data_IF_117506150691
#
_entry.id   IF_117506150691
#
_cell.length_a   1.000
_cell.length_b   1.000
_cell.length_c   1.000
_cell.angle_alpha   90.00
_cell.angle_beta   90.00
_cell.angle_gamma   90.00
#
_symmetry.space_group_name_H-M   'P 1'
#
loop_
_entity.id
_entity.type
_entity.pdbx_description
1 polymer ?
#
# COMPACT_ATOMS: atom_id res chain seq x y z
N UNK A 1 4.05 -15.57 10.01
CA UNK A 1 4.27 -14.71 9.39
C UNK A 1 4.06 -13.42 9.71
N UNK A 2 5.21 -12.35 9.67
CA UNK A 2 5.20 -11.46 10.57
C UNK A 2 5.03 -9.73 10.26
N UNK A 3 4.36 -9.36 10.18
CA UNK A 3 4.37 -7.67 9.71
C UNK A 3 4.76 -7.02 10.99
N UNK A 4 5.95 -6.02 10.03
CA UNK A 4 6.96 -5.29 11.24
C UNK A 4 7.58 -3.86 10.82
N UNK A 5 8.02 -3.26 11.37
CA UNK A 5 8.49 -2.19 10.78
C UNK A 5 9.77 -2.34 9.63
N UNK A 6 9.84 -1.69 8.45
CA UNK A 6 11.20 -1.22 7.61
C UNK A 6 12.19 -0.85 8.39
N UNK A 7 13.84 -1.21 8.39
CA UNK A 7 14.71 -0.46 8.99
C UNK A 7 15.62 -0.60 7.30
N UNK A 8 16.56 0.34 8.12
CA UNK A 8 17.70 0.58 7.06
C UNK A 8 18.18 -1.05 6.35
N UNK A 9 18.35 -2.08 7.44
CA UNK A 9 18.79 -3.38 7.17
C UNK A 9 17.91 -4.02 5.82
N UNK A 10 16.81 -3.32 5.68
CA UNK A 10 16.05 -4.32 4.87
C UNK A 10 16.13 -3.65 3.59
N UNK A 11 17.11 -1.73 2.99
CA UNK A 11 17.34 -1.32 1.80
C UNK A 11 17.17 -2.59 0.92
N UNK A 12 18.71 -2.77 0.83
CA UNK A 12 19.06 -3.53 -0.43
C UNK A 12 18.02 -4.67 -0.90
N UNK A 13 17.24 -5.45 0.09
CA UNK A 13 16.45 -6.33 -0.62
C UNK A 13 15.27 -5.92 -0.91
N UNK A 14 15.04 -4.63 -0.32
CA UNK A 14 13.58 -3.79 -1.18
C UNK A 14 13.89 -2.98 -2.41
N UNK A 15 14.95 -2.63 -2.62
CA UNK A 15 15.77 -2.11 -3.45
C UNK A 15 15.32 -2.62 -4.91
N UNK A 16 16.22 -3.90 -5.12
CA UNK A 16 15.90 -4.83 -5.60
C UNK A 16 14.67 -5.47 -5.88
N UNK A 17 13.97 -5.97 -4.92
CA UNK A 17 12.56 -6.25 -5.18
C UNK A 17 11.84 -5.21 -6.13
N UNK A 18 11.72 -3.73 -5.78
CA UNK A 18 11.19 -3.05 -6.19
C UNK A 18 11.78 -2.47 -7.95
N UNK A 19 13.15 -2.88 -7.97
CA UNK A 19 13.49 -2.93 -9.43
C UNK A 19 12.74 -4.10 -10.36
N UNK A 20 12.54 -5.11 -9.60
CA UNK A 20 12.03 -6.32 -10.22
C UNK A 20 10.44 -6.00 -10.83
N UNK A 21 9.38 -5.51 -9.71
CA UNK A 21 8.44 -5.41 -9.52
C UNK A 21 7.95 -4.10 -10.27
N UNK A 22 8.25 -3.07 -10.17
CA UNK A 22 7.91 -2.23 -10.73
C UNK A 22 8.54 -1.41 -11.85
N UNK A 23 7.92 -0.96 -13.39
CA UNK A 23 9.12 -0.93 -14.37
C UNK A 23 9.35 0.90 -13.70
N UNK A 24 8.85 1.83 -12.60
CA UNK A 24 9.05 2.56 -12.24
C UNK A 24 9.29 2.73 -11.38
N UNK A 25 10.24 2.10 -10.63
CA UNK A 25 10.83 2.03 -9.13
C UNK A 25 11.03 3.53 -8.09
N UNK A 26 10.68 3.18 -6.88
CA UNK A 26 11.13 4.14 -5.89
C UNK A 26 12.59 3.97 -6.00
N UNK A 27 13.38 5.14 -5.79
CA UNK A 27 14.89 4.97 -5.46
C UNK A 27 15.37 5.17 -4.16
N UNK A 28 16.78 4.60 -3.79
CA UNK A 28 17.05 4.08 -2.50
C UNK A 28 16.52 5.23 -1.46
N UNK A 29 16.85 6.62 -1.98
CA UNK A 29 16.63 7.55 -0.96
C UNK A 29 15.06 8.14 -0.84
N UNK A 30 14.28 7.32 -1.59
CA UNK A 30 12.96 7.79 -1.23
C UNK A 30 12.58 6.44 -0.24
N UNK A 31 13.27 5.52 -0.31
CA UNK A 31 12.65 4.52 0.87
C UNK A 31 13.16 5.39 2.20
N UNK A 32 15.02 5.45 2.13
CA UNK A 32 15.69 5.85 3.25
C UNK A 32 14.71 6.96 4.07
N UNK A 33 14.37 7.89 3.33
CA UNK A 33 13.46 9.20 4.11
C UNK A 33 11.99 8.35 4.30
N UNK A 34 11.40 7.61 4.14
CA UNK A 34 10.40 6.89 4.78
C UNK A 34 10.65 6.42 6.21
N UNK A 35 12.14 6.01 6.09
CA UNK A 35 12.50 4.81 7.31
C UNK A 35 12.98 6.10 8.54
N UNK A 36 13.16 6.75 7.99
CA UNK A 36 14.33 7.93 8.98
C UNK A 36 13.68 9.26 9.42
N UNK A 37 12.54 9.75 8.35
CA UNK A 37 12.26 10.86 8.03
C UNK A 37 10.93 11.56 8.41
N UNK A 38 10.04 10.74 7.62
CA UNK A 38 8.80 11.36 7.36
C UNK A 38 7.93 10.39 8.76
N UNK A 39 7.17 12.12 9.33
CA UNK A 39 6.45 11.77 10.23
C UNK A 39 5.51 11.21 9.81
N UNK A 40 4.67 10.90 8.66
CA UNK A 40 2.94 9.98 8.28
C UNK A 40 3.43 9.23 7.63
N UNK A 41 4.84 8.56 7.38
CA UNK A 41 5.40 7.36 7.04
C UNK A 41 4.67 6.36 7.81
N UNK A 42 4.26 5.07 7.67
CA UNK A 42 4.36 3.93 7.82
C UNK A 42 5.26 2.87 6.83
N UNK A 43 6.42 2.74 7.01
CA UNK A 43 6.84 1.60 6.11
C UNK A 43 7.08 0.64 6.84
N UNK A 44 6.47 -0.81 6.41
CA UNK A 44 6.47 -1.93 6.81
C UNK A 44 7.11 -3.68 5.83
N UNK A 45 7.24 -4.05 6.56
CA UNK A 45 7.87 -5.48 6.05
C UNK A 45 6.81 -6.61 6.48
N UNK A 46 6.50 -7.46 5.60
CA UNK A 46 5.59 -9.12 5.64
C UNK A 46 7.13 -9.77 5.21
N UNK A 47 7.05 -10.26 6.86
CA UNK A 47 8.45 -11.22 6.99
C UNK A 47 8.02 -12.56 7.19
N UNK A 48 8.68 -14.03 6.29
CA UNK A 48 8.46 -15.34 7.28
C UNK A 48 9.50 -16.21 7.21
N UNK A 49 9.85 -15.91 8.61
CA UNK A 49 10.90 -16.81 8.71
C UNK A 49 12.65 -16.13 8.53
N UNK A 50 12.43 -14.53 8.77
CA UNK A 50 13.30 -13.80 8.29
C UNK A 50 14.07 -13.48 7.20
N UNK A 51 12.64 -14.19 5.74
CA UNK A 51 12.52 -13.77 4.42
C UNK A 51 11.55 -12.97 4.02
N UNK A 52 11.96 -11.57 3.64
CA UNK A 52 11.27 -10.44 3.00
C UNK A 52 9.95 -11.05 2.10
N UNK A 53 8.83 -11.20 2.39
CA UNK A 53 7.77 -11.89 1.75
C UNK A 53 7.23 -10.21 0.53
N UNK A 54 6.99 -9.34 1.13
CA UNK A 54 6.30 -8.49 0.79
C UNK A 54 7.03 -7.03 1.75
N UNK A 55 6.57 -5.69 0.86
CA UNK A 55 6.57 -4.67 1.68
C UNK A 55 5.53 -3.25 1.27
N UNK A 56 5.16 -2.83 2.24
CA UNK A 56 4.56 -1.32 1.66
C UNK A 56 4.72 -0.20 2.48
N UNK A 57 4.71 0.66 1.74
CA UNK A 57 4.59 2.64 2.64
C UNK A 57 3.76 3.09 2.70
N UNK A 58 2.81 3.13 3.89
CA UNK A 58 1.80 4.10 3.85
C UNK A 58 1.72 5.35 4.76
N UNK A 59 1.20 6.36 4.19
CA UNK A 59 0.94 7.77 4.77
C UNK A 59 -0.20 7.88 5.42
N UNK A 60 -0.64 8.31 6.82
CA UNK A 60 -1.73 8.66 7.37
C UNK A 60 -1.30 9.96 7.79
N UNK A 61 -2.49 10.56 6.57
CA UNK A 61 -2.30 12.29 6.91
C UNK A 61 -3.77 12.86 6.95
N UNK A 62 -3.74 13.06 8.38
CA UNK A 62 -5.16 13.88 9.03
C UNK A 62 -6.03 12.56 8.27
N UNK A 63 -7.05 12.67 7.90
CA UNK A 63 -8.29 12.01 7.20
C UNK A 63 -7.61 10.80 6.27
N UNK A 64 -6.89 10.98 5.67
CA UNK A 64 -6.52 9.94 4.36
C UNK A 64 -5.23 9.04 4.82
N UNK A 65 -5.77 7.69 4.25
CA UNK A 65 -5.09 6.66 4.73
C UNK A 65 -4.47 6.29 3.23
N UNK A 66 -3.26 6.83 2.65
CA UNK A 66 -2.44 6.52 1.68
C UNK A 66 -1.57 5.36 1.22
N UNK A 67 -1.94 4.19 0.61
CA UNK A 67 -1.33 3.40 0.39
C UNK A 67 -0.17 3.68 -0.40
N UNK A 68 0.93 4.10 -0.14
CA UNK A 68 2.24 5.08 -1.20
C UNK A 68 2.74 3.80 -1.93
N UNK A 69 3.34 2.96 -1.39
CA UNK A 69 4.16 1.55 -2.12
C UNK A 69 3.29 0.30 -1.78
N UNK A 70 2.92 -1.01 -2.31
CA UNK A 70 2.65 -1.88 -1.91
C UNK A 70 3.30 -3.21 -2.91
N UNK A 71 3.70 -4.35 -2.37
CA UNK A 71 4.48 -5.31 -3.12
C UNK A 71 4.30 -6.46 -2.20
N UNK A 72 4.51 -7.59 -3.21
CA UNK A 72 4.56 -8.81 -2.76
C UNK A 72 5.64 -9.74 -3.65
N UNK A 73 6.71 -10.15 -3.27
CA UNK A 73 7.87 -10.66 -3.52
C UNK A 73 7.03 -12.01 -5.30
N UNK A 74 7.55 -11.63 -6.31
CA UNK A 74 6.91 -12.07 -7.39
C UNK A 74 6.44 -14.04 -7.10
N UNK A 75 7.51 -14.65 -6.41
CA UNK A 75 7.75 -16.00 -6.12
C UNK A 75 6.59 -15.96 -4.83
N UNK A 76 5.82 -15.04 -4.54
CA UNK A 76 4.73 -15.30 -3.95
C UNK A 76 3.50 -15.22 -4.01
N UNK A 77 3.38 -14.37 -4.78
CA UNK A 77 1.77 -13.79 -5.62
C UNK A 77 1.30 -14.95 -6.04
N UNK A 78 0.18 -14.99 -6.15
CA UNK A 78 -0.81 -15.94 -6.29
C UNK A 78 -1.07 -16.52 -5.13
N UNK A 79 -0.84 -16.62 -4.08
CA UNK A 79 -0.87 -17.45 -2.89
C UNK A 79 -1.42 -16.57 -1.29
N UNK A 80 -2.27 -15.87 -2.28
CA UNK A 80 -3.20 -14.86 -0.97
C UNK A 80 -2.51 -13.95 -0.07
N UNK A 81 -0.83 -14.03 -0.09
CA UNK A 81 -0.36 -13.12 0.39
C UNK A 81 -0.62 -11.62 0.63
N UNK A 82 -1.04 -11.53 -0.51
CA UNK A 82 -1.51 -10.05 -0.94
C UNK A 82 -2.67 -9.51 0.03
N UNK A 83 -3.69 -10.27 -0.39
CA UNK A 83 -4.93 -10.02 0.82
C UNK A 83 -4.46 -9.85 2.23
N UNK A 84 -3.67 -11.41 2.84
CA UNK A 84 -3.61 -10.85 3.93
C UNK A 84 -2.55 -9.91 4.33
N UNK A 85 -1.86 -9.46 3.83
CA UNK A 85 -1.31 -7.91 3.61
C UNK A 85 -1.91 -6.73 3.79
N UNK A 86 -2.80 -6.79 2.87
CA UNK A 86 -3.91 -5.62 2.62
C UNK A 86 -4.70 -5.56 3.34
N UNK A 87 -5.29 -6.54 4.19
CA UNK A 87 -6.08 -6.39 5.02
C UNK A 87 -5.75 -6.44 6.37
N UNK A 88 -4.36 -6.45 7.01
CA UNK A 88 -3.39 -6.17 7.87
C UNK A 88 -3.41 -4.56 7.86
N UNK A 89 -3.16 -4.35 6.65
CA UNK A 89 -2.57 -2.81 6.57
C UNK A 89 -4.12 -2.38 7.24
N UNK A 90 -5.18 -2.41 6.29
CA UNK A 90 -5.90 -1.12 7.13
C UNK A 90 -6.86 -1.04 8.15
N UNK A 91 -6.14 -2.42 9.11
CA UNK A 91 -6.27 -2.03 10.25
C UNK A 91 -5.73 -0.92 10.66
N UNK A 92 -4.83 -0.57 10.57
CA UNK A 92 -3.72 0.43 10.52
C UNK A 92 -4.54 1.71 10.87
N UNK A 93 -5.87 1.83 9.92
CA UNK A 93 -6.02 3.14 9.38
C UNK A 93 -6.63 3.92 10.43
N UNK A 94 -6.80 3.52 11.94
CA UNK A 94 -7.40 4.39 12.81
C UNK A 94 -8.42 5.44 12.66
N UNK A 95 -8.37 6.52 12.68
CA UNK A 95 -9.50 7.44 12.30
C UNK A 95 -9.41 8.30 10.99
N UNK A 96 -8.69 7.21 10.27
CA UNK A 96 -9.14 7.80 9.21
C UNK A 96 -10.20 7.59 8.64
N UNK A 97 -10.88 8.89 7.09
CA UNK A 97 -11.74 8.23 6.70
C UNK A 97 -12.12 7.87 5.68
N UNK A 98 -11.02 7.47 4.68
CA UNK A 98 -10.70 6.87 3.68
C UNK A 98 -9.33 6.98 3.05
N UNK A 99 -9.35 5.52 2.10
CA UNK A 99 -7.79 4.67 1.61
C UNK A 99 -8.08 5.54 0.34
N UNK A 100 -7.04 5.79 0.32
CA UNK A 100 -6.39 6.24 -1.67
C UNK A 100 -5.18 5.46 -2.07
N UNK A 101 -5.23 4.93 -3.23
CA UNK A 101 -3.73 4.75 -3.97
C UNK A 101 -3.84 5.07 -5.23
N UNK A 102 -2.67 5.07 -6.21
CA UNK A 102 -2.60 4.85 -7.35
C UNK A 102 -2.13 3.45 -7.90
N UNK A 103 -2.58 2.95 -8.97
CA UNK A 103 -2.64 1.59 -9.74
C UNK A 103 -2.55 1.60 -11.11
N UNK A 104 -1.37 1.20 -11.65
CA UNK A 104 -1.02 1.26 -13.18
C UNK A 104 -2.29 0.57 -13.81
N UNK A 105 -2.74 1.31 -14.90
CA UNK A 105 -4.48 0.56 -15.40
C UNK A 105 -4.12 -0.55 -15.79
N UNK A 106 -3.03 -1.40 -16.11
CA UNK A 106 -3.12 -2.56 -16.79
C UNK A 106 -2.43 -3.99 -15.54
N UNK A 107 -2.59 -3.25 -14.60
CA UNK A 107 -2.07 -4.06 -13.18
C UNK A 107 -3.28 -4.81 -12.75
N UNK A 108 -4.03 -5.57 -13.65
CA UNK A 108 -5.26 -6.39 -13.20
C UNK A 108 -5.03 -6.79 -12.21
N UNK A 109 -4.27 -7.82 -11.93
CA UNK A 109 -3.87 -8.39 -10.42
C UNK A 109 -4.38 -7.61 -9.23
N UNK A 110 -3.27 -6.52 -9.86
CA UNK A 110 -3.58 -5.60 -8.52
C UNK A 110 -4.75 -5.19 -7.97
N UNK A 111 -5.42 -4.47 -9.48
CA UNK A 111 -6.47 -3.78 -9.44
C UNK A 111 -7.82 -4.80 -8.97
N UNK A 112 -8.30 -6.31 -8.63
CA UNK A 112 -9.40 -6.94 -9.03
C UNK A 112 -8.55 -7.14 -7.41
N UNK A 113 -8.20 -7.18 -6.65
CA UNK A 113 -7.15 -7.31 -4.95
C UNK A 113 -7.84 -6.12 -4.73
N UNK A 114 -7.59 -4.86 -5.04
CA UNK A 114 -8.24 -4.17 -4.30
C UNK A 114 -9.51 -3.84 -4.23
N UNK A 115 -10.56 -4.54 -5.40
CA UNK A 115 -11.81 -4.27 -5.61
C UNK A 115 -12.67 -5.57 -4.77
N UNK A 116 -11.79 -6.15 -4.34
CA UNK A 116 -12.21 -6.96 -3.61
C UNK A 116 -12.59 -6.39 -2.08
N UNK A 117 -11.40 -5.49 -1.59
CA UNK A 117 -11.71 -4.37 -0.64
C UNK A 117 -12.77 -3.44 -0.78
N UNK A 118 -13.35 -3.20 -1.07
CA UNK A 118 -14.34 -2.25 -1.43
C UNK A 118 -13.53 -0.97 -2.15
N UNK A 119 -12.45 -0.86 -2.85
CA UNK A 119 -11.74 0.35 -3.58
C UNK A 119 -12.20 0.37 -4.93
N UNK A 120 -12.61 1.37 -5.54
CA UNK A 120 -13.27 2.21 -6.47
C UNK A 120 -12.68 2.60 -6.99
N UNK A 121 -12.46 2.94 -8.99
CA UNK A 121 -11.52 4.19 -9.19
C UNK A 121 -12.54 4.93 -9.36
N UNK A 122 -11.61 6.33 -8.91
CA UNK A 122 -12.56 7.80 -8.54
C UNK A 122 -11.63 8.44 -10.06
N UNK A 123 -10.55 8.40 -10.66
CA UNK A 123 -10.16 8.93 -11.75
C UNK A 123 -8.74 8.43 -12.48
N UNK A 124 -8.66 8.07 -13.15
CA UNK A 124 -7.80 8.24 -14.04
C UNK A 124 -6.85 9.29 -14.46
N UNK A 125 -5.32 8.82 -14.32
CA UNK A 125 -4.32 10.29 -14.41
C UNK A 125 -3.32 9.86 -15.81
N UNK A 126 -3.50 10.04 -16.59
CA UNK A 126 -2.90 9.75 -18.38
C UNK A 126 -1.11 10.06 -17.88
N UNK A 127 -0.45 9.57 -18.67
CA UNK A 127 0.93 9.56 -18.58
C UNK A 127 1.54 9.88 -17.40
N UNK A 128 0.90 9.42 -16.23
CA UNK A 128 1.35 9.45 -14.37
C UNK A 128 2.52 9.00 -14.10
N UNK A 129 2.99 7.40 -15.19
CA UNK A 129 4.27 7.40 -14.48
C UNK A 129 4.69 7.68 -15.73
N UNK A 130 6.26 6.87 -15.31
CA UNK A 130 7.63 7.99 -16.29
C UNK A 130 7.56 6.98 -17.83
N UNK A 131 7.38 5.57 -18.18
CA UNK A 131 6.93 5.44 -19.14
C UNK A 131 6.10 5.65 -19.75
N UNK A 132 5.10 6.60 -19.38
CA UNK A 132 3.89 7.07 -20.14
C UNK A 132 2.62 6.26 -19.37
N UNK A 133 2.54 5.41 -18.77
CA UNK A 133 1.52 4.66 -18.51
C UNK A 133 0.69 5.53 -17.68
N UNK A 134 -1.04 5.16 -17.59
CA UNK A 134 -1.95 5.70 -16.65
C UNK A 134 -2.26 5.05 -15.70
N UNK A 135 -1.88 6.14 -14.64
CA UNK A 135 -2.76 5.69 -13.25
C UNK A 135 -3.97 5.45 -12.56
N UNK A 136 -4.79 4.36 -12.32
CA UNK A 136 -5.80 4.54 -11.60
C UNK A 136 -5.96 4.70 -10.34
N UNK A 137 -6.49 5.73 -10.03
CA UNK A 137 -6.57 6.33 -8.47
C UNK A 137 -7.86 5.43 -7.81
N UNK A 138 -7.90 4.20 -6.74
CA UNK A 138 -8.53 4.26 -6.04
C UNK A 138 -8.82 4.46 -4.72
N UNK A 139 -10.42 4.58 -3.95
CA UNK A 139 -10.55 4.76 -2.99
C UNK A 139 -11.46 3.86 -2.62
N UNK A 140 -11.18 3.82 -1.14
CA UNK A 140 -12.42 2.89 0.13
C UNK A 140 -12.87 3.79 0.59
N UNK A 141 -13.89 4.32 0.87
CA UNK A 141 -14.51 4.77 2.18
C UNK A 141 -14.85 4.07 3.71
N UNK A 142 -13.77 4.35 4.53
CA UNK A 142 -14.40 3.93 5.50
C UNK A 142 -15.65 4.10 5.73
N UNK A 143 -16.32 2.95 6.24
CA UNK A 143 -17.79 2.73 6.69
C UNK A 143 -17.56 2.93 8.69
N UNK A 144 -18.02 4.04 9.30
CA UNK A 144 -18.45 3.25 10.60
C UNK A 144 -19.41 3.08 10.97
N UNK A 145 -19.09 2.11 12.18
CA UNK A 145 -20.36 1.29 12.57
C UNK A 145 -21.10 2.30 13.37
N UNK A 146 -22.92 2.27 12.57
CA UNK A 146 -23.94 2.99 13.17
C UNK A 146 -23.54 2.38 14.64
N UNK A 147 -23.89 3.40 15.67
CA UNK A 147 -23.93 3.24 16.86
C UNK A 147 -25.39 3.65 17.51
N UNK A 148 -26.53 2.89 16.95
CA UNK A 148 -27.78 3.57 17.22
C UNK A 148 -28.46 3.69 18.34
N UNK A 149 -27.24 3.89 19.64
CA UNK A 149 -28.16 4.93 20.45
C UNK A 149 -27.19 6.10 20.44
N UNK A 150 -26.70 6.63 19.76
CA UNK A 150 -26.00 7.43 19.48
C UNK A 150 -27.07 8.60 18.32
N UNK A 151 -27.99 8.94 19.28
CA UNK A 151 -29.01 10.13 18.29
C UNK A 151 -28.22 11.76 18.52
N UNK A 152 -28.21 12.24 17.61
CA UNK A 152 -28.50 13.19 17.51
C UNK A 152 -29.13 14.64 18.63
N UNK A 153 -28.38 15.00 19.01
CA UNK A 153 -29.25 16.12 19.47
C UNK A 153 -29.92 15.52 21.39
#
# INVERSE_FOLDING_TARGET
MQIRRMTEGDLDTIIELERQIFPDPWSKNSFEYEISQNPFGIPLILENQKKIIGYAIVWKIYEEFHIANFAIRPEYQGKKLGKHFLENLLMLRGECKFAILEVRENNKRAIRLYEKFGFKTILKRHRYYKNGETALVMQKIFIEAINPIRKPG
#
